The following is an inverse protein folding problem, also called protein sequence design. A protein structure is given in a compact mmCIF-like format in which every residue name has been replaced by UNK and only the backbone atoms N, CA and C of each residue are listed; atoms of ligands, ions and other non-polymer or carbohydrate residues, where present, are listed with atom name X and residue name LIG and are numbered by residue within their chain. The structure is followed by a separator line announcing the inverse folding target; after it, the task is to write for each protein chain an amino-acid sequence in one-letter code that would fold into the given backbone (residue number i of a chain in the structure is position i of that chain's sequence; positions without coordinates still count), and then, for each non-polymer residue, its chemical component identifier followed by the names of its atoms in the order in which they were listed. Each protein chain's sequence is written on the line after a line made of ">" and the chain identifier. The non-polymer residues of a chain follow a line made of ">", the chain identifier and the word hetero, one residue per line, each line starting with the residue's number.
data_IF_075133306682
#
_entry.id   IF_075133306682
#
_cell.length_a   1.000
_cell.length_b   1.000
_cell.length_c   1.000
_cell.angle_alpha   90.00
_cell.angle_beta   90.00
_cell.angle_gamma   90.00
#
_symmetry.space_group_name_H-M   'P 1'
#
loop_
_entity.id
_entity.type
_entity.pdbx_description
1 polymer ?
#
# COMPACT_ATOMS: atom_id res chain seq x y z
N UNK A 1 27.75 24.58 -15.89
CA UNK A 1 28.58 22.77 -15.61
C UNK A 1 26.93 21.73 -15.94
N UNK A 2 26.62 21.54 -16.73
CA UNK A 2 25.80 20.58 -16.39
C UNK A 2 26.24 19.07 -16.05
N UNK A 3 25.29 18.36 -15.25
CA UNK A 3 25.25 17.16 -14.54
C UNK A 3 25.34 16.68 -13.56
N UNK A 4 24.13 15.93 -12.69
CA UNK A 4 24.09 14.58 -11.97
C UNK A 4 23.15 14.37 -12.19
N UNK A 5 23.04 13.66 -13.60
CA UNK A 5 21.92 12.59 -13.64
C UNK A 5 21.56 10.80 -12.77
N UNK A 6 20.84 10.67 -11.70
CA UNK A 6 20.90 9.89 -11.23
C UNK A 6 19.41 9.74 -11.11
N UNK A 7 18.06 9.89 -11.97
CA UNK A 7 17.15 9.85 -11.39
C UNK A 7 16.62 8.34 -11.45
N UNK A 8 15.95 7.73 -10.43
CA UNK A 8 16.19 6.54 -9.83
C UNK A 8 16.29 5.61 -9.30
N UNK A 9 15.35 4.73 -8.13
CA UNK A 9 15.81 3.55 -7.63
C UNK A 9 16.90 2.90 -6.59
N UNK A 10 16.31 3.28 -5.57
CA UNK A 10 16.76 2.71 -4.16
C UNK A 10 15.74 3.36 -3.42
N UNK A 11 14.91 1.85 -3.21
CA UNK A 11 14.24 1.76 -1.92
C UNK A 11 15.43 2.27 -0.69
N UNK A 12 15.05 2.83 -0.06
CA UNK A 12 15.75 3.43 1.76
C UNK A 12 16.77 1.81 1.99
N UNK A 13 17.66 2.30 2.10
CA UNK A 13 18.33 0.74 2.95
C UNK A 13 17.43 0.47 4.52
N UNK A 14 17.09 1.85 4.79
CA UNK A 14 16.74 1.84 5.87
C UNK A 14 14.74 1.24 5.87
N UNK A 15 14.18 1.35 4.90
CA UNK A 15 12.67 1.07 4.70
C UNK A 15 13.14 -0.52 4.42
N UNK A 16 13.84 -1.15 3.52
CA UNK A 16 14.35 -2.74 3.21
C UNK A 16 14.74 -3.26 4.51
N UNK A 17 15.18 -2.84 5.02
CA UNK A 17 15.86 -3.83 6.85
C UNK A 17 14.71 -3.85 7.61
N UNK A 18 13.92 -2.45 7.70
CA UNK A 18 12.41 -2.09 8.16
C UNK A 18 11.35 -2.90 8.43
N UNK A 19 11.06 -3.52 6.65
CA UNK A 19 10.12 -3.88 6.31
C UNK A 19 10.84 -5.35 6.89
N UNK A 20 11.75 -5.83 6.74
CA UNK A 20 12.23 -7.38 6.75
C UNK A 20 12.14 -7.88 8.32
N UNK A 21 12.47 -6.63 9.15
CA UNK A 21 12.40 -6.74 10.45
C UNK A 21 11.08 -6.85 11.01
N UNK A 22 10.22 -6.28 10.56
CA UNK A 22 8.46 -6.71 10.81
C UNK A 22 8.35 -7.98 10.24
N UNK A 23 8.88 -8.47 8.94
CA UNK A 23 8.49 -10.14 8.61
C UNK A 23 9.22 -11.16 9.61
N UNK A 24 10.09 -10.73 9.88
CA UNK A 24 10.78 -11.34 11.45
C UNK A 24 9.77 -11.49 12.48
N UNK A 25 9.25 -10.56 12.93
CA UNK A 25 8.85 -10.51 13.90
C UNK A 25 6.94 -10.37 14.02
N UNK A 26 6.16 -11.08 12.90
CA UNK A 26 4.85 -11.17 12.76
C UNK A 26 4.78 -12.62 13.29
N UNK A 27 3.58 -13.02 13.68
CA UNK A 27 2.88 -14.15 14.14
C UNK A 27 3.32 -14.92 13.06
N UNK A 28 3.50 -16.23 13.28
CA UNK A 28 4.26 -17.14 11.88
C UNK A 28 2.73 -17.32 11.31
N UNK A 29 1.40 -17.44 11.81
CA UNK A 29 -0.04 -17.36 10.96
C UNK A 29 0.05 -15.98 9.68
N UNK A 30 0.57 -15.37 9.97
CA UNK A 30 0.36 -14.00 9.37
C UNK A 30 1.47 -13.38 8.30
N UNK A 31 3.04 -14.52 9.06
CA UNK A 31 4.07 -14.49 8.07
C UNK A 31 3.72 -15.29 6.92
N UNK A 32 2.73 -16.33 6.67
CA UNK A 32 2.42 -17.16 5.69
C UNK A 32 1.51 -16.81 4.57
N UNK A 33 0.72 -15.79 5.24
CA UNK A 33 -0.07 -14.80 4.22
C UNK A 33 1.12 -13.82 3.71
N UNK A 34 1.95 -13.52 4.09
CA UNK A 34 2.99 -12.72 3.48
C UNK A 34 4.10 -13.71 2.93
N UNK A 35 3.74 -14.92 2.22
CA UNK A 35 4.48 -15.98 2.43
C UNK A 35 4.14 -16.57 1.31
N UNK A 36 3.52 -16.33 0.52
CA UNK A 36 2.94 -17.62 -0.84
C UNK A 36 1.72 -16.82 -1.69
N UNK A 37 1.95 -15.89 -2.28
CA UNK A 37 3.08 -16.18 -3.73
C UNK A 37 4.00 -15.95 -3.97
N UNK A 38 4.90 -16.10 -3.42
CA UNK A 38 6.22 -16.05 -4.07
C UNK A 38 7.16 -17.29 -4.36
N UNK A 39 6.89 -16.88 -5.52
CA UNK A 39 8.67 -17.03 -6.52
C UNK A 39 9.41 -15.84 -6.37
N UNK A 40 10.90 -16.03 -6.69
CA UNK A 40 11.81 -14.75 -7.07
C UNK A 40 10.87 -13.97 -7.06
N UNK A 41 11.77 -12.58 -7.05
CA UNK A 41 11.03 -11.25 -7.64
C UNK A 41 11.24 -11.17 -8.89
N UNK A 42 9.97 -11.28 -9.58
CA UNK A 42 10.04 -10.98 -11.05
C UNK A 42 11.51 -10.79 -11.64
N UNK A 43 11.92 -11.36 -11.91
CA UNK A 43 13.17 -10.44 -12.24
C UNK A 43 12.97 -10.28 -14.17
N UNK A 44 12.07 -10.91 -14.41
CA UNK A 44 11.75 -11.13 -16.41
C UNK A 44 10.01 -10.93 -16.09
N UNK A 45 9.02 -9.91 -16.24
CA UNK A 45 7.69 -10.36 -16.42
C UNK A 45 6.58 -9.68 -15.40
N UNK A 46 7.13 -8.20 -15.09
CA UNK A 46 6.55 -7.35 -15.06
C UNK A 46 5.85 -6.58 -16.31
N UNK A 47 4.80 -5.43 -16.02
CA UNK A 47 4.62 -4.90 -17.21
C UNK A 47 5.07 -3.71 -17.65
N UNK A 48 5.39 -3.16 -18.46
CA UNK A 48 6.09 -1.95 -18.68
C UNK A 48 5.34 -0.56 -17.76
N UNK A 49 4.10 -0.33 -18.20
CA UNK A 49 3.56 0.55 -17.33
C UNK A 49 3.71 0.40 -15.70
N UNK A 50 3.61 -1.10 -15.35
CA UNK A 50 3.57 -0.99 -13.96
C UNK A 50 4.80 -0.09 -13.26
N UNK A 51 3.86 0.89 -12.17
CA UNK A 51 5.18 1.75 -11.45
C UNK A 51 6.28 1.11 -11.11
N UNK A 52 7.68 1.30 -11.34
CA UNK A 52 9.02 1.14 -11.29
C UNK A 52 8.85 1.10 -9.48
N UNK A 53 8.76 2.00 -8.72
CA UNK A 53 8.29 1.80 -7.04
C UNK A 53 7.57 0.40 -6.51
N UNK A 54 6.62 0.61 -6.78
CA UNK A 54 5.80 -0.54 -6.74
C UNK A 54 6.43 -2.31 -7.02
N UNK A 55 7.47 -1.98 -8.23
CA UNK A 55 7.85 -3.33 -8.46
C UNK A 55 8.99 -3.51 -7.71
N UNK A 56 10.04 -2.32 -7.13
CA UNK A 56 10.73 -2.92 -6.36
C UNK A 56 10.01 -3.03 -4.94
N UNK A 57 8.76 -2.25 -4.43
CA UNK A 57 8.31 -2.50 -3.21
C UNK A 57 7.72 -3.68 -3.36
N UNK A 58 7.02 -4.59 -3.94
CA UNK A 58 6.56 -5.72 -4.14
C UNK A 58 7.83 -7.11 -4.02
N UNK A 59 9.01 -6.80 -4.22
CA UNK A 59 9.84 -7.37 -3.83
C UNK A 59 10.14 -7.77 -2.62
N UNK A 60 9.40 -6.86 -1.38
CA UNK A 60 9.74 -6.84 -0.29
C UNK A 60 8.75 -7.48 0.28
N UNK A 61 6.83 -6.93 0.14
CA UNK A 61 6.06 -7.40 1.16
C UNK A 61 5.26 -7.56 -0.41
N UNK A 62 5.03 -8.60 -1.35
CA UNK A 62 4.01 -8.72 -1.96
C UNK A 62 3.06 -9.67 -0.90
N UNK A 63 1.58 -9.28 -1.15
CA UNK A 63 0.22 -10.17 -0.53
C UNK A 63 0.60 -9.94 1.37
N UNK A 64 1.39 -8.92 1.31
CA UNK A 64 0.71 -8.26 3.04
C UNK A 64 -0.61 -8.32 3.58
N UNK A 65 -0.75 -9.43 4.63
CA UNK A 65 -1.71 -9.23 5.30
C UNK A 65 -1.51 -9.17 6.94
N UNK A 66 -2.44 -8.57 7.56
CA UNK A 66 -2.21 -8.48 9.37
C UNK A 66 -3.94 -8.61 9.60
N UNK A 67 -4.47 -7.96 10.38
CA UNK A 67 -5.47 -8.26 11.02
C UNK A 67 -6.20 -7.13 10.38
N UNK A 68 -5.72 -5.35 9.81
CA UNK A 68 -5.99 -4.28 9.57
C UNK A 68 -5.56 -3.96 7.88
N UNK A 69 -4.40 -4.46 7.61
CA UNK A 69 -3.86 -4.74 6.33
C UNK A 69 -4.17 -5.60 5.38
N UNK A 70 -4.50 -5.63 4.09
CA UNK A 70 -4.30 -6.28 3.24
C UNK A 70 -4.05 -5.81 2.13
N UNK A 71 -2.70 -5.91 1.43
CA UNK A 71 -1.91 -5.31 0.26
C UNK A 71 -1.67 -6.38 -0.50
N UNK A 72 -2.66 -6.21 -1.79
CA UNK A 72 -2.59 -7.19 -2.98
C UNK A 72 -1.41 -7.75 -3.48
N UNK A 73 -0.72 -8.95 -3.92
CA UNK A 73 -0.38 -9.85 -5.07
C UNK A 73 0.37 -8.94 -6.19
N UNK A 74 1.48 -8.66 -6.97
CA UNK A 74 1.66 -8.16 -8.27
C UNK A 74 0.33 -8.77 -9.09
N UNK A 75 0.41 -10.16 -8.85
CA UNK A 75 -0.51 -10.85 -10.13
C UNK A 75 -2.10 -10.27 -9.80
N UNK A 76 -2.49 -9.80 -8.61
CA UNK A 76 -3.88 -9.34 -8.42
C UNK A 76 -4.17 -8.28 -8.36
N UNK A 77 -2.87 -7.18 -8.27
CA UNK A 77 -2.70 -5.72 -9.08
C UNK A 77 -3.09 -5.58 -10.48
N UNK A 78 -2.63 -6.57 -11.18
CA UNK A 78 -2.41 -6.61 -12.54
C UNK A 78 -3.81 -7.04 -12.70
N UNK A 79 -4.49 -8.64 -12.55
CA UNK A 79 -5.60 -8.64 -13.10
C UNK A 79 -6.10 -8.27 -13.87
N UNK A 80 -6.56 -8.59 -15.48
CA UNK A 80 -7.44 -8.37 -16.43
C UNK A 80 -6.47 -6.80 -16.89
N UNK A 81 -5.65 -6.45 -16.83
CA UNK A 81 -4.88 -5.30 -17.28
C UNK A 81 -3.82 -6.02 -18.25
N UNK A 82 -3.32 -4.85 -19.43
CA UNK A 82 -2.56 -5.70 -20.44
C UNK A 82 -1.64 -4.45 -21.05
N UNK A 83 -0.53 -5.50 -21.64
CA UNK A 83 0.90 -3.78 -21.71
C UNK A 83 0.02 -3.26 -23.05
N UNK A 84 -0.59 -3.37 -23.74
CA UNK A 84 -1.50 -2.06 -24.83
C UNK A 84 -2.47 -1.31 -23.90
N UNK A 85 -2.78 -1.64 -22.84
CA UNK A 85 -4.15 -0.91 -22.85
C UNK A 85 -3.84 -0.57 -20.86
N UNK A 86 -2.76 0.47 -20.71
CA UNK A 86 -2.56 0.57 -18.72
C UNK A 86 -3.49 1.05 -18.32
N UNK A 87 -3.98 0.96 -17.34
CA UNK A 87 -4.95 1.49 -16.34
C UNK A 87 -4.32 2.71 -15.74
N UNK A 88 -5.40 3.72 -15.95
CA UNK A 88 -5.13 5.01 -15.25
C UNK A 88 -4.95 4.68 -13.20
N UNK A 89 -5.41 3.68 -12.87
CA UNK A 89 -5.21 3.46 -11.26
C UNK A 89 -5.29 2.48 -11.48
N UNK A 90 -4.31 1.88 -9.90
CA UNK A 90 -4.37 0.33 -9.37
C UNK A 90 -4.47 0.13 -8.02
N UNK A 91 -5.58 -0.54 -8.25
CA UNK A 91 -5.65 -1.03 -6.64
C UNK A 91 -4.41 -1.87 -5.68
N UNK A 92 -3.98 -1.29 -4.85
CA UNK A 92 -2.79 -1.74 -3.96
C UNK A 92 -3.39 -2.60 -2.94
N UNK A 93 -4.45 -2.39 -2.56
CA UNK A 93 -4.80 -2.87 -0.90
C UNK A 93 -6.13 -2.42 -0.31
N UNK A 94 -5.78 -2.96 0.82
CA UNK A 94 -7.03 -2.45 1.69
C UNK A 94 -6.49 -2.12 3.44
N UNK A 95 -7.07 -1.07 3.51
CA UNK A 95 -6.87 -0.62 4.77
C UNK A 95 -8.37 -0.91 6.04
N UNK A 96 -8.17 -1.66 7.35
CA UNK A 96 -9.62 -1.81 8.09
C UNK A 96 -10.71 -2.23 6.97
N UNK A 97 -10.19 -3.51 6.28
CA UNK A 97 -11.14 -4.16 5.64
C UNK A 97 -11.88 -3.23 3.68
N UNK A 98 -12.22 -2.08 4.66
CA UNK A 98 -13.08 -1.06 3.57
C UNK A 98 -12.45 0.02 3.11
N UNK A 99 -11.17 0.77 2.90
CA UNK A 99 -10.42 1.25 2.78
C UNK A 99 -9.17 0.91 1.64
N UNK A 100 -9.83 1.46 0.54
CA UNK A 100 -9.03 0.96 -0.68
C UNK A 100 -7.99 1.61 -0.72
N UNK A 101 -6.75 1.53 -0.94
CA UNK A 101 -5.08 1.94 -1.36
C UNK A 101 -5.29 2.14 -2.43
N UNK A 102 -5.38 2.79 -3.28
CA UNK A 102 -4.94 3.03 -4.90
C UNK A 102 -4.08 3.86 -5.25
N UNK A 103 -3.38 3.60 -6.21
CA UNK A 103 -2.50 3.95 -7.03
C UNK A 103 -2.41 4.81 -8.39
N UNK A 104 -2.61 6.39 -8.75
CA UNK A 104 -2.25 6.56 -9.97
C UNK A 104 -1.53 6.62 -10.74
N UNK A 105 -1.05 5.35 -11.93
CA UNK A 105 0.04 4.85 -12.55
C UNK A 105 0.82 6.19 -13.26
N UNK A 106 0.16 7.48 -14.12
CA UNK A 106 0.65 8.49 -14.51
C UNK A 106 1.63 9.33 -13.29
N UNK A 107 0.84 9.79 -11.98
CA UNK A 107 1.11 10.68 -11.34
C UNK A 107 1.90 10.28 -10.43
N UNK A 108 2.09 8.92 -10.06
CA UNK A 108 2.05 7.93 -8.84
C UNK A 108 1.77 8.81 -7.29
N UNK A 109 0.64 9.25 -7.33
CA UNK A 109 -0.20 9.85 -6.06
C UNK A 109 -0.48 8.50 -6.01
N UNK A 110 -0.78 8.00 -4.42
CA UNK A 110 -1.48 7.38 -3.51
C UNK A 110 -2.52 7.94 -2.47
N UNK A 111 -3.91 7.41 -2.86
CA UNK A 111 -4.36 7.81 -2.11
C UNK A 111 -5.84 6.80 -1.64
N UNK A 112 -6.16 7.15 -0.28
CA UNK A 112 -7.14 6.25 0.26
C UNK A 112 -8.62 6.84 0.38
N UNK A 113 -9.44 5.57 -0.21
CA UNK A 113 -10.79 5.96 -0.43
C UNK A 113 -11.67 5.24 0.59
N UNK A 114 -12.66 5.40 1.49
CA UNK A 114 -13.95 4.72 1.59
C UNK A 114 -13.94 3.95 0.90
N UNK A 115 -14.59 3.00 0.96
CA UNK A 115 -15.29 1.74 -0.56
C UNK A 115 -17.01 2.38 -0.21
N UNK A 116 -17.17 2.48 0.95
CA UNK A 116 -18.67 2.88 0.85
C UNK A 116 -18.95 4.26 -0.20
N UNK A 117 -18.09 4.62 -0.01
CA UNK A 117 -18.25 6.37 -0.51
C UNK A 117 -18.51 5.96 -2.45
N UNK A 118 -17.42 5.02 -2.59
CA UNK A 118 -17.02 4.82 -4.05
C UNK A 118 -18.46 3.85 -4.57
N UNK A 119 -19.28 3.24 -3.25
CA UNK A 119 -20.08 2.34 -3.71
C UNK A 119 -21.31 2.69 -4.18
N UNK A 120 -21.76 4.07 -3.18
CA UNK A 120 -23.13 4.72 -2.54
C UNK A 120 -23.37 6.42 -3.17
N UNK A 121 -22.32 6.48 -4.81
CA UNK A 121 -22.78 8.32 -4.30
C UNK A 121 -23.99 8.85 -4.55
N UNK A 122 -25.17 8.16 -4.63
CA UNK A 122 -26.14 8.89 -4.39
C UNK A 122 -26.80 9.38 -2.96
N UNK A 123 -25.65 8.93 -1.34
CA UNK A 123 -25.55 9.27 -0.18
C UNK A 123 -25.36 10.04 0.04
N UNK A 124 -24.77 11.19 -1.22
CA UNK A 124 -24.16 12.00 -0.49
C UNK A 124 -25.01 13.32 -1.00
N UNK A 125 -24.78 14.40 -0.16
CA UNK A 125 -25.57 15.70 -0.21
C UNK A 125 -25.31 16.50 -1.62
N UNK A 126 -26.41 16.97 -1.98
CA UNK A 126 -26.25 17.58 -3.32
C UNK A 126 -24.73 18.63 -3.29
N UNK A 127 -23.80 18.64 -3.50
CA UNK A 127 -22.60 19.32 -3.88
C UNK A 127 -21.68 18.89 -2.81
N UNK A 128 -22.07 17.31 -2.45
CA UNK A 128 -20.35 16.90 -1.64
C UNK A 128 -20.00 16.31 -2.36
N UNK A 129 -18.54 15.96 -3.26
CA UNK A 129 -17.59 15.52 -3.50
C UNK A 129 -16.70 14.79 -2.43
N UNK A 130 -16.78 13.60 -2.98
CA UNK A 130 -15.60 12.55 -2.04
C UNK A 130 -14.64 13.12 -1.67
N UNK A 131 -13.60 12.93 -0.89
CA UNK A 131 -12.35 13.26 -0.87
C UNK A 131 -11.85 11.90 -0.42
N UNK A 132 -10.65 11.68 -0.66
CA UNK A 132 -9.91 10.76 0.14
C UNK A 132 -9.26 10.85 1.24
N UNK A 133 -9.61 9.85 2.24
CA UNK A 133 -9.08 10.28 3.88
C UNK A 133 -7.71 10.89 3.63
N UNK A 134 -6.35 9.94 3.29
CA UNK A 134 -5.55 10.58 2.88
C UNK A 134 -4.85 10.51 1.24
N UNK A 135 -3.67 11.31 0.78
CA UNK A 135 -2.90 11.30 -0.29
C UNK A 135 -1.96 11.74 -0.12
N UNK A 136 -0.93 11.27 -0.50
CA UNK A 136 0.23 10.81 -0.73
C UNK A 136 1.42 10.48 -1.98
N UNK A 137 2.21 11.61 -2.18
CA UNK A 137 2.75 11.23 -3.40
C UNK A 137 4.18 10.63 -3.31
N UNK A 138 4.17 9.43 -4.25
CA UNK A 138 5.02 8.27 -4.64
C UNK A 138 4.67 7.16 -3.48
N UNK A 139 4.71 6.08 -4.00
CA UNK A 139 4.31 5.02 -3.29
C UNK A 139 5.26 4.53 -2.09
N UNK A 140 6.24 4.75 -2.61
CA UNK A 140 8.13 4.32 -1.31
C UNK A 140 7.45 5.08 -0.38
N UNK A 141 7.18 7.14 -0.63
CA UNK A 141 6.97 7.56 0.66
C UNK A 141 5.27 7.26 1.44
N UNK A 142 4.81 6.65 0.89
CA UNK A 142 3.77 6.09 1.60
C UNK A 142 3.60 5.15 2.28
N UNK A 143 4.47 3.94 1.87
CA UNK A 143 4.78 2.36 2.44
C UNK A 143 5.59 2.95 3.97
N UNK A 144 6.62 4.31 3.41
CA UNK A 144 8.11 4.45 4.33
C UNK A 144 7.12 5.12 5.58
N UNK A 145 6.19 6.05 5.17
CA UNK A 145 5.97 7.09 6.41
C UNK A 145 4.37 6.28 6.94
N UNK A 146 3.39 5.54 6.44
CA UNK A 146 2.46 5.34 6.73
C UNK A 146 1.76 3.97 6.83
N UNK A 147 3.10 2.75 6.42
CA UNK A 147 2.50 1.53 6.21
C UNK A 147 3.80 1.05 7.16
N UNK A 148 5.16 1.09 7.33
CA UNK A 148 5.96 1.07 7.65
C UNK A 148 6.38 2.04 8.84
N UNK A 149 5.82 3.02 9.03
CA UNK A 149 6.50 4.27 10.00
C UNK A 149 5.45 4.49 10.85
N UNK A 150 6.17 5.69 11.28
CA UNK A 150 5.72 6.29 12.87
C UNK A 150 4.21 6.68 12.53
N UNK A 151 3.21 7.18 11.28
CA UNK A 151 2.72 7.59 10.36
C UNK A 151 1.56 6.53 10.67
N UNK A 152 1.80 5.25 11.09
CA UNK A 152 0.53 4.28 11.06
C UNK A 152 -0.08 4.22 11.98
N UNK A 153 -0.07 5.08 13.14
CA UNK A 153 -0.71 5.11 14.04
C UNK A 153 -1.97 6.04 13.27
N UNK A 154 -1.16 7.29 13.35
CA UNK A 154 -2.38 8.65 13.14
C UNK A 154 -3.06 8.15 11.90
N UNK A 155 -2.63 7.53 10.78
CA UNK A 155 -3.48 7.01 9.52
C UNK A 155 -4.81 5.93 10.12
N UNK A 156 -4.22 5.08 11.42
CA UNK A 156 -5.83 4.16 11.30
C UNK A 156 -6.07 5.10 12.65
N UNK A 157 -5.77 5.91 13.14
CA UNK A 157 -6.49 6.64 14.43
C UNK A 157 -7.75 7.41 13.15
N UNK A 158 -7.02 7.98 12.38
CA UNK A 158 -8.07 8.90 11.44
C UNK A 158 -8.80 7.55 10.72
N UNK A 159 -8.63 6.58 9.96
CA UNK A 159 -9.98 6.27 9.44
C UNK A 159 -10.65 5.22 10.03
N UNK A 160 -10.38 5.08 11.26
CA UNK A 160 -10.81 4.49 12.55
C UNK A 160 -12.39 5.32 12.78
N UNK A 161 -11.63 7.09 13.19
CA UNK A 161 -12.56 7.93 13.85
C UNK A 161 -13.81 7.84 12.83
N UNK A 162 -13.59 7.58 11.33
CA UNK A 162 -14.81 7.60 10.38
C UNK A 162 -15.56 6.23 10.71
N UNK A 163 -14.91 5.23 10.81
CA UNK A 163 -15.91 3.97 10.54
C UNK A 163 -15.05 3.11 12.27
N UNK A 164 -15.66 3.57 13.33
CA UNK A 164 -15.10 2.71 14.41
C UNK A 164 -15.42 0.87 14.15
N UNK A 165 -14.40 0.17 13.23
CA UNK A 165 -14.28 -1.69 13.82
C UNK A 165 -13.98 -1.77 15.23
N UNK A 166 -14.60 -2.82 15.72
CA UNK A 166 -14.43 -3.12 17.15
C UNK A 166 -13.01 -4.12 17.15
N UNK A 167 -11.92 -4.02 16.31
CA UNK A 167 -10.55 -3.87 16.53
C UNK A 167 -9.88 -4.02 17.84
N UNK A 168 -9.76 -4.57 18.83
CA UNK A 168 -9.48 -4.20 20.21
C UNK A 168 -7.80 -4.34 20.19
N UNK A 169 -7.44 -4.84 19.04
CA UNK A 169 -5.76 -4.95 18.84
C UNK A 169 -5.25 -4.79 17.50
N UNK A 170 -4.70 -3.61 17.67
CA UNK A 170 -3.75 -3.18 16.67
C UNK A 170 -2.59 -4.03 16.46
N UNK A 171 -2.41 -5.54 16.26
CA UNK A 171 -0.82 -5.86 16.37
C UNK A 171 0.32 -5.47 15.59
N UNK A 172 0.05 -4.30 14.80
CA UNK A 172 1.10 -3.86 13.64
C UNK A 172 1.10 -2.57 14.26
N UNK A 173 0.33 -1.61 14.96
CA UNK A 173 0.76 -0.21 16.25
C UNK A 173 2.15 -1.19 17.07
N UNK A 174 1.82 -2.01 17.62
CA UNK A 174 2.42 -2.82 18.68
C UNK A 174 3.90 -2.75 18.30
N UNK A 175 3.51 -3.60 17.08
CA UNK A 175 4.80 -4.20 16.23
C UNK A 175 5.71 -3.10 15.98
N UNK A 176 5.62 -2.00 15.43
CA UNK A 176 6.01 -0.54 14.74
C UNK A 176 6.60 0.16 16.08
N UNK A 177 5.55 0.32 17.22
CA UNK A 177 6.21 1.34 18.49
C UNK A 177 7.89 0.53 18.70
N UNK A 178 8.31 -0.73 18.32
CA UNK A 178 9.34 -1.48 19.21
C UNK A 178 10.67 -0.80 17.84
N UNK A 179 10.23 0.16 16.61
CA UNK A 179 11.21 -0.12 15.72
C UNK A 179 11.17 1.71 15.24
N UNK A 180 9.68 2.44 15.46
CA UNK A 180 9.80 3.61 15.00
C UNK A 180 9.90 4.64 16.33
#
# INVERSE_FOLDING_TARGET
>A
MKEAQSSGWRIDLELAERIRWCRDHLDPRDRLSWGHEVGDPREGGTLRWYPSELKSLGGLFDGLRTDLLEFYSYDRQVKGHREADPPTEVSLGLIAFSYIVSVEVGSLEVSIWDATDLETPEMWDEDEEPEPVCTVQGPTRFFDRYIFGAGYPELIDDILAVSPDPVERDGWRELLSRIC
#
